data_IF_017222981290
#
_entry.id   IF_017222981290
#
_cell.length_a   1.000
_cell.length_b   1.000
_cell.length_c   1.000
_cell.angle_alpha   90.00
_cell.angle_beta   90.00
_cell.angle_gamma   90.00
#
_symmetry.space_group_name_H-M   'P 1'
#
loop_
_entity.id
_entity.type
_entity.pdbx_description
1 polymer ?
#
# COMPACT_ATOMS: atom_id res chain seq x y z
N UNK A 1 -6.37 -12.24 -49.93
CA UNK A 1 -6.97 -12.63 -48.93
C UNK A 1 -5.51 -13.12 -48.71
N UNK A 2 -5.65 -12.55 -46.91
CA UNK A 2 -4.58 -13.69 -46.45
C UNK A 2 -4.61 -13.15 -44.91
N UNK A 3 -4.92 -13.14 -43.88
CA UNK A 3 -5.54 -13.37 -42.55
C UNK A 3 -4.38 -12.65 -41.67
N UNK A 4 -4.54 -11.94 -40.77
CA UNK A 4 -4.42 -11.34 -39.50
C UNK A 4 -4.09 -11.99 -38.54
N UNK A 5 -2.64 -12.64 -38.60
CA UNK A 5 -2.47 -13.63 -37.58
C UNK A 5 -1.27 -12.46 -36.56
N UNK A 6 -2.07 -11.62 -36.06
CA UNK A 6 -2.02 -11.31 -34.30
C UNK A 6 -1.94 -12.45 -33.65
N UNK A 7 -1.28 -12.68 -33.86
CA UNK A 7 -0.79 -14.45 -32.74
C UNK A 7 0.50 -13.60 -31.25
N UNK A 8 -0.69 -13.25 -30.64
CA UNK A 8 0.29 -12.57 -29.10
C UNK A 8 1.26 -12.94 -29.21
N UNK A 9 2.50 -13.35 -29.39
CA UNK A 9 3.47 -13.19 -29.48
C UNK A 9 4.23 -11.95 -28.52
N UNK A 10 3.72 -11.79 -27.19
CA UNK A 10 4.20 -10.70 -26.28
C UNK A 10 5.84 -11.09 -26.72
N UNK A 11 6.58 -10.13 -27.14
CA UNK A 11 7.62 -9.43 -27.31
C UNK A 11 8.80 -9.82 -25.94
N UNK A 12 9.89 -10.84 -26.07
CA UNK A 12 10.56 -11.02 -25.10
C UNK A 12 10.36 -9.54 -24.15
N UNK A 13 10.53 -8.15 -24.06
CA UNK A 13 9.60 -7.27 -23.90
C UNK A 13 8.79 -6.88 -22.68
N UNK A 14 7.37 -7.39 -23.71
CA UNK A 14 5.88 -7.47 -22.81
C UNK A 14 6.23 -8.75 -21.92
N UNK A 15 6.93 -9.35 -21.96
CA UNK A 15 7.23 -10.19 -20.76
C UNK A 15 8.38 -9.62 -19.57
N UNK A 16 9.13 -9.19 -19.61
CA UNK A 16 9.83 -8.45 -18.86
C UNK A 16 8.73 -7.20 -18.23
N UNK A 17 8.47 -6.42 -19.06
CA UNK A 17 7.28 -5.60 -18.59
C UNK A 17 6.63 -6.10 -17.36
N UNK A 18 5.62 -7.57 -17.63
CA UNK A 18 5.45 -8.15 -16.58
C UNK A 18 5.39 -8.32 -15.50
N UNK A 19 6.86 -9.48 -15.24
CA UNK A 19 7.41 -9.51 -14.72
C UNK A 19 7.91 -8.43 -13.62
N UNK A 20 8.28 -7.24 -14.32
CA UNK A 20 8.49 -5.80 -13.11
C UNK A 20 6.98 -5.31 -12.70
N UNK A 21 5.88 -5.33 -13.72
CA UNK A 21 4.74 -4.97 -12.85
C UNK A 21 4.48 -5.65 -11.68
N UNK A 22 4.60 -7.50 -12.06
CA UNK A 22 4.22 -8.15 -10.90
C UNK A 22 5.08 -7.71 -9.40
N UNK A 23 6.68 -7.75 -9.59
CA UNK A 23 7.65 -7.38 -8.64
C UNK A 23 6.64 -5.74 -7.72
N UNK A 24 6.58 -4.98 -8.50
CA UNK A 24 6.48 -3.56 -8.12
C UNK A 24 4.96 -4.00 -7.22
N UNK A 25 3.91 -4.60 -7.83
CA UNK A 25 2.73 -4.99 -6.87
C UNK A 25 3.02 -5.65 -5.63
N UNK A 26 3.79 -6.39 -5.63
CA UNK A 26 4.39 -7.10 -4.27
C UNK A 26 5.27 -6.47 -3.33
N UNK A 27 6.25 -5.53 -3.75
CA UNK A 27 6.79 -4.58 -3.38
C UNK A 27 6.11 -3.40 -2.84
N UNK A 28 5.08 -2.97 -2.84
CA UNK A 28 3.48 -2.05 -2.71
C UNK A 28 3.61 -2.78 -2.01
N UNK A 29 2.41 -4.02 -2.08
CA UNK A 29 2.32 -4.57 -1.47
C UNK A 29 2.52 -5.16 0.42
N UNK A 30 3.86 -5.44 0.13
CA UNK A 30 4.50 -5.22 1.27
C UNK A 30 4.95 -4.09 2.79
N UNK A 31 4.89 -3.12 1.43
CA UNK A 31 5.24 -1.48 2.02
C UNK A 31 3.89 -1.38 2.89
N UNK A 32 2.56 -1.55 1.85
CA UNK A 32 1.18 -1.38 2.94
C UNK A 32 1.20 -2.39 4.12
N UNK A 33 1.86 -3.10 3.75
CA UNK A 33 1.81 -4.38 5.24
C UNK A 33 3.11 -3.66 6.49
N UNK A 34 3.85 -3.08 6.05
CA UNK A 34 4.94 -2.52 7.12
C UNK A 34 4.35 -1.47 7.95
N UNK A 35 3.52 -2.18 8.79
CA UNK A 35 3.84 -1.37 10.44
C UNK A 35 2.61 -0.37 10.71
N UNK A 36 1.41 -0.61 11.57
CA UNK A 36 0.82 0.45 12.18
C UNK A 36 1.75 1.42 13.02
N UNK A 37 2.69 2.26 12.87
CA UNK A 37 3.32 2.73 13.99
C UNK A 37 2.36 3.57 15.03
N UNK A 38 2.62 3.48 16.08
CA UNK A 38 1.98 3.82 17.50
C UNK A 38 2.99 4.70 18.63
N UNK A 39 2.16 5.86 18.40
CA UNK A 39 3.85 6.66 19.74
C UNK A 39 2.95 7.60 20.03
N UNK A 40 3.63 8.27 21.60
CA UNK A 40 2.64 9.08 22.01
C UNK A 40 3.76 10.69 21.59
N UNK A 41 2.93 11.78 21.30
CA UNK A 41 3.45 12.76 21.00
C UNK A 41 4.17 13.86 22.33
N UNK A 42 4.42 14.83 21.92
CA UNK A 42 5.10 15.54 23.39
C UNK A 42 3.30 16.23 23.90
N UNK A 43 2.56 16.45 23.41
CA UNK A 43 1.41 16.93 24.16
C UNK A 43 0.34 15.81 24.73
N UNK A 44 0.81 14.66 24.68
CA UNK A 44 0.62 13.49 25.49
C UNK A 44 -0.58 12.48 24.51
N UNK A 45 -1.18 13.11 23.21
CA UNK A 45 -1.86 11.98 22.39
C UNK A 45 -1.07 11.04 21.93
N UNK A 46 -1.89 9.81 21.86
CA UNK A 46 -1.79 8.93 21.15
C UNK A 46 -1.81 8.80 19.50
N UNK A 47 -1.21 8.87 18.98
CA UNK A 47 -0.48 8.86 17.58
C UNK A 47 -0.90 7.27 16.76
N UNK A 48 -1.46 7.44 15.90
CA UNK A 48 -1.39 6.24 15.11
C UNK A 48 -1.40 6.55 13.39
N UNK A 49 -0.58 5.71 12.75
CA UNK A 49 -0.23 5.97 11.35
C UNK A 49 -0.97 4.60 11.15
N UNK A 50 -1.69 4.43 10.25
CA UNK A 50 -2.09 3.31 9.46
C UNK A 50 -1.36 3.34 8.16
N UNK A 51 -1.36 1.57 8.35
CA UNK A 51 -0.62 1.36 6.33
C UNK A 51 -0.85 2.69 5.09
N UNK A 52 -2.82 2.36 5.49
CA UNK A 52 -3.56 3.63 4.12
C UNK A 52 -2.51 5.24 4.38
N UNK A 53 -1.93 5.51 5.08
CA UNK A 53 -1.45 6.35 5.44
C UNK A 53 -2.72 7.71 6.26
N UNK A 54 -3.43 7.28 6.86
CA UNK A 54 -3.94 7.62 7.80
C UNK A 54 -3.48 7.86 8.90
N UNK A 55 -3.03 9.13 9.74
CA UNK A 55 -3.00 8.98 10.61
C UNK A 55 -4.48 9.39 11.58
N UNK A 56 -4.34 9.22 12.55
CA UNK A 56 -5.51 9.02 13.77
C UNK A 56 -4.66 9.96 15.09
N UNK A 57 -5.09 10.76 15.69
CA UNK A 57 -4.57 11.18 17.18
C UNK A 57 -5.61 11.51 17.71
N UNK A 58 -5.52 10.48 19.42
CA UNK A 58 -6.82 10.18 20.01
C UNK A 58 -5.96 11.05 20.99
N UNK A 59 -7.02 11.27 22.47
CA UNK A 59 -6.74 11.91 23.96
C UNK A 59 -7.46 11.04 24.60
N UNK A 60 -6.87 10.36 25.27
CA UNK A 60 -7.11 9.75 26.73
C UNK A 60 -8.05 10.72 27.32
N UNK A 61 -9.13 11.55 26.93
CA UNK A 61 -10.27 12.35 27.67
C UNK A 61 -10.95 10.58 28.66
N UNK A 62 -11.02 11.19 29.30
CA UNK A 62 -11.53 10.38 30.38
C UNK A 62 -13.06 10.75 30.66
N UNK A 63 -13.78 9.49 30.17
CA UNK A 63 -15.33 9.63 29.92
C UNK A 63 -15.82 10.33 31.04
N UNK A 64 -15.89 11.50 31.62
CA UNK A 64 -17.08 11.45 32.69
C UNK A 64 -18.22 11.06 32.32
N UNK A 65 -18.54 9.82 32.90
CA UNK A 65 -20.32 9.54 32.51
C UNK A 65 -20.86 10.29 33.51
N UNK A 66 -21.88 11.32 32.63
CA UNK A 66 -22.71 12.60 34.05
C UNK A 66 -23.52 11.23 34.16
#
# INVERSE_FOLDING_TARGET
>A
MNHTDKETKLSDAAKRALELDQKFAEHIKKLNETESVSYIDEEGYVVMRSPDGVITRMRDVPSVKS
#
